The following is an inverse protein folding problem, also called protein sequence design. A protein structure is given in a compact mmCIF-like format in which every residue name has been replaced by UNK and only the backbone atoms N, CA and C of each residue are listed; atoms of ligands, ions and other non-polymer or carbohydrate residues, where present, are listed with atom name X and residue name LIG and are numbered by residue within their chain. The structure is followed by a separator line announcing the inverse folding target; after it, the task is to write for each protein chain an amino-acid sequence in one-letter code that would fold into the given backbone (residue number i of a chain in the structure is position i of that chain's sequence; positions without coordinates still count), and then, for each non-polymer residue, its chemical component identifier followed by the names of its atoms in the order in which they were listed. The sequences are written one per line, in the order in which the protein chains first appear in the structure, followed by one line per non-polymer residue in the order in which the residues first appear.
data_IF_777823484473
#
_entry.id   IF_777823484473
#
_cell.length_a   1.000
_cell.length_b   1.000
_cell.length_c   1.000
_cell.angle_alpha   90.00
_cell.angle_beta   90.00
_cell.angle_gamma   90.00
#
_symmetry.space_group_name_H-M   'P 1'
#
loop_
_entity.id
_entity.type
_entity.pdbx_description
1 polymer ?
#
# COMPACT_ATOMS: atom_id res chain seq x y z
N UNK A 1 -3.13 3.34 -5.34
CA UNK A 1 -4.15 3.98 -4.87
C UNK A 1 -5.33 4.33 -5.44
N UNK A 2 -4.97 3.91 -6.72
CA UNK A 2 -6.21 4.36 -8.15
C UNK A 2 -6.67 2.70 -8.22
N UNK A 3 -5.72 1.62 -8.40
CA UNK A 3 -6.87 0.73 -8.66
C UNK A 3 -7.67 -0.09 -7.49
N UNK A 4 -7.67 -0.25 -6.08
CA UNK A 4 -8.21 -0.23 -5.03
C UNK A 4 -9.22 0.49 -5.04
N UNK A 5 -9.80 1.82 -5.33
CA UNK A 5 -10.76 2.58 -5.99
C UNK A 5 -11.75 2.20 -6.89
N UNK A 6 -10.85 2.18 -7.99
CA UNK A 6 -11.55 1.41 -8.97
C UNK A 6 -12.58 0.20 -8.68
N UNK A 7 -11.24 -1.03 -8.07
CA UNK A 7 -11.88 -2.05 -7.66
C UNK A 7 -13.48 -2.02 -6.45
N UNK A 8 -13.53 -1.28 -5.87
CA UNK A 8 -14.57 -0.90 -4.71
C UNK A 8 -15.53 -0.71 -5.70
N UNK A 9 -15.36 0.54 -6.80
CA UNK A 9 -16.42 1.59 -7.47
C UNK A 9 -16.97 0.20 -8.43
N UNK A 10 -16.59 -0.79 -8.79
CA UNK A 10 -16.97 -1.68 -9.44
C UNK A 10 -17.97 -2.57 -9.03
N UNK A 11 -17.74 -2.52 -7.37
CA UNK A 11 -18.94 -3.17 -6.72
C UNK A 11 -20.57 -2.52 -7.16
N UNK A 12 -20.36 -1.12 -6.35
CA UNK A 12 -21.09 -0.31 -6.25
C UNK A 12 -20.85 1.62 -6.19
N UNK A 13 -21.36 2.56 -6.48
CA UNK A 13 -21.33 3.76 -6.36
C UNK A 13 -20.97 4.04 -5.09
N UNK A 14 -20.04 4.70 -4.55
CA UNK A 14 -19.96 5.02 -3.59
C UNK A 14 -19.09 6.89 -2.73
N UNK A 15 -19.16 7.46 -1.84
CA UNK A 15 -18.59 8.39 -1.89
C UNK A 15 -16.89 8.10 -1.02
N UNK A 16 -16.42 9.22 -1.40
CA UNK A 16 -15.02 8.66 -1.05
C UNK A 16 -14.94 8.47 0.41
N UNK A 17 -15.56 8.89 1.73
CA UNK A 17 -15.69 8.37 2.91
C UNK A 17 -16.10 6.95 2.94
N UNK A 18 -16.99 6.16 2.10
CA UNK A 18 -17.33 4.71 2.41
C UNK A 18 -16.36 3.83 1.81
N UNK A 19 -15.81 4.61 0.73
CA UNK A 19 -14.20 3.91 0.19
C UNK A 19 -13.22 3.71 1.20
N UNK A 20 -12.74 4.96 1.71
CA UNK A 20 -12.33 4.51 2.95
C UNK A 20 -12.35 3.35 3.69
N UNK A 21 -13.59 3.47 3.90
CA UNK A 21 -13.97 2.56 4.79
C UNK A 21 -13.95 1.24 4.75
N UNK A 22 -14.42 1.14 3.41
CA UNK A 22 -14.33 -0.46 2.88
C UNK A 22 -12.81 -0.72 2.45
N UNK A 23 -12.00 -0.02 2.30
CA UNK A 23 -10.48 -0.56 2.55
C UNK A 23 -10.02 -1.01 3.48
N UNK A 24 -10.29 0.21 4.73
CA UNK A 24 -9.92 -0.43 6.40
C UNK A 24 -10.87 -1.92 6.26
N UNK A 25 -11.77 -2.04 5.89
CA UNK A 25 -12.83 -3.22 6.13
C UNK A 25 -12.19 -4.20 5.26
N UNK A 26 -11.55 -4.02 4.28
CA UNK A 26 -11.02 -5.63 3.27
C UNK A 26 -9.36 -5.33 3.86
N UNK A 27 -8.60 -4.70 4.22
CA UNK A 27 -6.81 -4.98 4.52
C UNK A 27 -6.62 -5.17 6.07
N UNK A 28 -8.25 -4.21 6.58
CA UNK A 28 -7.73 -4.53 8.21
C UNK A 28 -6.66 -3.42 8.27
N UNK A 29 -5.75 -3.19 9.57
CA UNK A 29 -4.54 -2.50 9.93
C UNK A 29 -3.99 -2.57 9.53
N UNK A 30 -3.36 -3.99 9.00
CA UNK A 30 -2.12 -4.49 8.02
C UNK A 30 -1.79 -3.13 6.76
N UNK A 31 -2.82 -3.09 6.17
CA UNK A 31 -2.84 -2.03 4.78
C UNK A 31 -2.71 -0.48 5.72
N UNK A 32 -1.77 0.25 5.18
CA UNK A 32 -2.07 1.94 5.50
C UNK A 32 -3.45 2.49 4.82
N UNK A 33 -4.15 2.51 6.06
CA UNK A 33 -5.37 4.00 5.49
C UNK A 33 -4.55 4.95 4.91
N UNK A 34 -5.07 5.42 4.22
CA UNK A 34 -4.76 6.48 2.82
C UNK A 34 -6.14 7.30 3.72
N UNK A 35 -5.05 8.83 3.64
CA UNK A 35 -5.74 10.13 4.21
C UNK A 35 -6.81 10.20 3.27
N UNK A 36 -8.01 10.82 3.81
CA UNK A 36 -9.05 11.54 3.10
C UNK A 36 -8.85 12.35 2.02
N UNK A 37 -7.80 13.37 2.37
CA UNK A 37 -7.58 14.01 1.60
C UNK A 37 -6.66 13.36 -0.12
N UNK A 38 -6.44 12.56 0.56
CA UNK A 38 -5.75 11.67 -0.90
C UNK A 38 -6.35 10.41 -1.82
N UNK A 39 -7.89 10.06 -0.94
CA UNK A 39 -9.12 9.56 -1.69
C UNK A 39 -9.58 10.27 -2.67
N UNK A 40 -9.74 11.66 -2.20
CA UNK A 40 -10.19 12.93 -2.99
C UNK A 40 -9.30 13.25 -3.85
N UNK A 41 -7.70 13.43 -4.25
CA UNK A 41 -7.19 13.59 -4.79
C UNK A 41 -7.23 12.52 -5.83
N UNK A 42 -7.21 11.48 -5.48
CA UNK A 42 -7.36 10.45 -6.82
C UNK A 42 -8.60 9.97 -7.27
N UNK A 43 -9.50 10.04 -6.14
CA UNK A 43 -11.20 10.27 -7.20
C UNK A 43 -11.28 11.40 -8.19
N UNK A 44 -10.12 12.97 -7.68
CA UNK A 44 -10.75 13.44 -8.78
C UNK A 44 -9.72 13.29 -10.18
N UNK A 45 -8.59 12.91 -10.07
CA UNK A 45 -7.57 12.54 -11.13
C UNK A 45 -8.50 11.49 -12.00
N UNK A 46 -8.93 10.24 -11.12
CA UNK A 46 -9.28 8.92 -12.18
C UNK A 46 -10.91 10.10 -13.11
N UNK A 47 -11.08 11.12 -12.29
CA UNK A 47 -12.69 11.61 -13.10
C UNK A 47 -12.13 12.47 -14.35
N UNK A 48 -11.10 13.14 -14.00
CA UNK A 48 -10.20 13.65 -15.13
C UNK A 48 -9.41 12.32 -16.18
N UNK A 49 -9.50 11.69 -16.07
CA UNK A 49 -9.18 10.38 -16.95
C UNK A 49 -10.15 9.53 -17.64
N UNK A 50 -11.77 10.59 -17.39
CA UNK A 50 -12.79 9.50 -17.68
C UNK A 50 -13.01 8.07 -17.30
N UNK A 51 -12.54 7.36 -16.11
CA UNK A 51 -12.74 6.29 -15.54
C UNK A 51 -13.57 6.10 -14.09
N UNK A 52 -14.02 6.93 -13.88
CA UNK A 52 -15.16 7.47 -13.00
C UNK A 52 -15.95 8.54 -13.81
N UNK A 53 -16.81 9.02 -12.76
CA UNK A 53 -17.78 10.04 -12.70
C UNK A 53 -18.14 10.39 -11.18
N UNK A 54 -19.13 11.68 -11.30
CA UNK A 54 -19.54 11.91 -9.69
C UNK A 54 -20.64 12.50 -9.93
N UNK A 55 -21.68 12.39 -9.31
CA UNK A 55 -22.96 12.97 -8.87
C UNK A 55 -23.09 13.49 -7.32
N UNK A 56 -23.55 14.81 -7.87
CA UNK A 56 -23.92 15.27 -6.50
C UNK A 56 -25.30 15.30 -5.47
N UNK A 57 -25.35 14.52 -4.96
CA UNK A 57 -26.33 13.96 -4.16
C UNK A 57 -27.36 15.03 -3.03
N UNK A 58 -27.99 15.41 -3.21
CA UNK A 58 -28.77 16.65 -2.54
C UNK A 58 -29.50 15.59 -1.09
N UNK A 59 -28.46 16.28 -0.10
CA UNK A 59 -29.56 15.69 1.60
C UNK A 59 -30.52 16.67 2.37
N UNK A 60 -31.24 16.34 2.36
CA UNK A 60 -32.27 17.07 3.27
C UNK A 60 -31.58 17.62 4.49
N UNK A 61 -31.34 16.85 4.90
CA UNK A 61 -30.18 17.57 6.44
C UNK A 61 -28.75 17.66 6.66
N UNK A 62 -28.11 17.63 5.39
CA UNK A 62 -26.27 17.73 5.72
C UNK A 62 -25.79 17.82 4.37
N UNK A 63 -24.85 18.39 3.90
CA UNK A 63 -24.13 18.85 3.12
C UNK A 63 -24.29 17.98 2.09
N UNK A 64 -24.26 18.76 0.78
CA UNK A 64 -24.32 17.56 -0.32
C UNK A 64 -23.38 16.39 -0.97
N UNK A 65 -23.53 15.50 -0.96
CA UNK A 65 -22.50 14.05 -1.15
C UNK A 65 -22.35 13.82 -2.92
N UNK A 66 -20.69 13.99 -3.15
CA UNK A 66 -20.42 13.44 -4.33
C UNK A 66 -20.23 12.01 -4.24
N UNK A 67 -21.31 11.51 -4.97
CA UNK A 67 -20.79 9.49 -4.97
C UNK A 67 -20.24 9.52 -6.46
N UNK A 68 -19.39 8.94 -6.53
CA UNK A 68 -18.77 8.51 -7.34
C UNK A 68 -19.04 6.78 -8.60
N UNK A 69 -19.05 6.96 -9.63
CA UNK A 69 -19.47 6.01 -10.22
C UNK A 69 -18.79 5.57 -11.36
N UNK A 70 -18.09 4.16 -11.30
CA UNK A 70 -17.28 3.58 -12.13
C UNK A 70 -17.38 3.88 -13.48
N UNK A 71 -17.07 4.17 -14.82
CA UNK A 71 -17.30 4.55 -16.15
C UNK A 71 -17.18 2.74 -16.79
N UNK A 72 -18.01 2.77 -17.92
CA UNK A 72 -17.17 1.68 -18.96
C UNK A 72 -15.81 1.37 -19.20
N UNK A 73 -14.95 2.88 -19.48
CA UNK A 73 -13.92 3.24 -19.62
C UNK A 73 -12.92 2.49 -18.39
N UNK A 74 -13.24 2.98 -17.37
CA UNK A 74 -12.96 2.59 -16.40
C UNK A 74 -12.75 1.06 -15.77
N UNK A 75 -13.99 0.14 -16.15
CA UNK A 75 -14.13 -0.95 -16.03
C UNK A 75 -12.69 -1.64 -16.60
N UNK A 76 -12.82 -1.29 -18.16
CA UNK A 76 -12.07 -1.79 -19.06
C UNK A 76 -10.28 -1.55 -18.33
N UNK A 77 -9.99 -0.45 -18.13
CA UNK A 77 -8.72 0.23 -17.49
C UNK A 77 -8.60 -1.20 -15.98
N UNK A 78 -9.72 -1.66 -15.23
CA UNK A 78 -9.22 -2.35 -14.41
C UNK A 78 -9.45 -4.09 -14.53
N UNK A 79 -9.92 -3.96 -15.05
CA UNK A 79 -9.41 -5.66 -16.27
C UNK A 79 -8.23 -5.80 -17.04
N UNK A 80 -7.68 -5.04 -17.42
CA UNK A 80 -6.60 -4.59 -18.00
C UNK A 80 -5.71 -4.82 -16.87
N UNK A 81 -5.87 -3.80 -15.87
CA UNK A 81 -4.76 -4.66 -14.40
C UNK A 81 -5.02 -5.65 -13.91
N UNK A 82 -6.16 -6.06 -13.80
CA UNK A 82 -5.88 -7.36 -13.13
C UNK A 82 -5.24 -8.51 -14.30
N UNK A 83 -5.31 -8.32 -15.20
CA UNK A 83 -4.89 -9.51 -16.42
C UNK A 83 -3.62 -9.54 -16.31
N UNK A 84 -2.94 -8.35 -15.57
CA UNK A 84 -1.53 -7.78 -15.84
C UNK A 84 -0.63 -8.59 -14.96
N UNK A 85 0.29 -9.60 -14.43
CA UNK A 85 1.05 -9.77 -13.76
C UNK A 85 2.09 -8.73 -12.82
N UNK A 86 1.91 -8.50 -11.67
CA UNK A 86 2.58 -7.51 -11.02
C UNK A 86 4.04 -7.62 -11.23
N UNK A 87 4.80 -6.26 -11.46
CA UNK A 87 5.86 -6.37 -11.77
C UNK A 87 7.09 -7.29 -10.56
N UNK A 88 8.04 -7.93 -10.99
CA UNK A 88 9.04 -8.58 -10.64
C UNK A 88 9.71 -7.86 -9.26
N UNK A 89 10.79 -8.32 -9.20
CA UNK A 89 12.19 -7.85 -8.08
C UNK A 89 12.17 -6.62 -7.87
N UNK A 90 12.93 -6.06 -6.68
CA UNK A 90 12.78 -4.27 -6.34
C UNK A 90 14.30 -4.43 -6.56
N UNK A 91 14.87 -3.70 -7.76
CA UNK A 91 15.78 -3.57 -8.24
C UNK A 91 16.53 -2.49 -7.66
N UNK A 92 15.27 -1.47 -7.54
CA UNK A 92 15.89 -0.12 -7.15
C UNK A 92 15.53 -0.37 -5.32
N UNK A 93 16.50 -0.69 -4.59
CA UNK A 93 16.68 -0.42 -3.17
C UNK A 93 17.65 0.84 -2.82
N UNK A 94 16.69 1.80 -2.01
CA UNK A 94 16.69 2.87 -1.58
C UNK A 94 17.80 2.83 -0.47
N UNK A 95 17.88 1.77 0.10
CA UNK A 95 18.28 1.57 1.47
C UNK A 95 19.98 0.99 0.71
N UNK A 96 20.29 0.02 -0.11
CA UNK A 96 21.16 -0.28 -1.05
C UNK A 96 22.01 0.92 -1.68
N UNK A 97 21.34 2.00 -2.29
CA UNK A 97 22.04 2.90 -2.84
C UNK A 97 23.01 3.73 -1.63
N UNK A 98 22.07 4.02 -0.38
CA UNK A 98 22.45 4.36 0.77
C UNK A 98 23.90 3.49 1.40
N UNK A 99 23.53 2.43 0.95
CA UNK A 99 25.17 1.59 1.46
C UNK A 99 26.06 1.52 1.26
N UNK A 100 25.91 1.74 -0.35
CA UNK A 100 26.79 2.38 -0.95
C UNK A 100 27.50 3.51 -1.15
N UNK A 101 27.08 4.40 -1.78
CA UNK A 101 27.20 5.73 -1.55
C UNK A 101 27.22 6.67 -0.34
N UNK A 102 26.30 5.82 0.53
CA UNK A 102 27.20 6.79 1.86
C UNK A 102 28.42 7.20 2.38
N UNK A 103 29.19 5.40 2.43
CA UNK A 103 30.84 6.03 2.87
C UNK A 103 31.37 5.86 1.53
N UNK A 104 31.01 6.03 0.77
CA UNK A 104 31.84 6.56 -0.50
C UNK A 104 32.07 8.29 -0.42
N UNK A 105 30.67 8.82 -0.26
CA UNK A 105 31.08 10.36 0.38
C UNK A 105 31.16 10.83 1.72
N UNK A 106 31.53 9.89 2.75
CA UNK A 106 32.14 9.88 4.19
C UNK A 106 31.01 10.37 4.84
N UNK A 107 30.15 9.87 4.69
CA UNK A 107 28.71 10.64 5.40
C UNK A 107 27.94 9.20 6.46
N UNK A 108 28.70 8.16 6.13
CA UNK A 108 28.51 7.19 7.19
C UNK A 108 29.02 5.89 6.85
N UNK A 109 29.01 5.07 8.21
CA UNK A 109 29.71 3.81 8.03
C UNK A 109 29.02 3.13 7.75
N UNK A 110 29.31 1.99 7.10
CA UNK A 110 28.17 0.70 6.62
C UNK A 110 28.03 -0.10 7.53
N UNK A 111 28.70 -0.41 8.85
CA UNK A 111 27.92 -1.17 9.70
C UNK A 111 27.20 -0.61 10.33
N UNK A 112 27.08 0.78 10.35
CA UNK A 112 26.19 1.79 11.52
C UNK A 112 24.57 2.22 10.22
N UNK A 113 24.94 1.73 8.97
CA UNK A 113 23.51 1.99 8.50
C UNK A 113 23.10 0.61 8.66
N UNK A 114 23.59 -0.72 8.51
CA UNK A 114 23.24 -1.85 8.62
C UNK A 114 22.40 -2.09 9.51
N UNK A 115 23.40 -1.92 10.58
CA UNK A 115 22.63 -1.62 12.38
C UNK A 115 21.26 -1.35 12.49
N UNK A 116 21.32 -0.02 12.08
CA UNK A 116 20.01 1.50 12.06
C UNK A 116 19.26 0.49 11.14
N UNK A 117 19.30 -0.25 9.94
CA UNK A 117 18.42 -0.85 9.27
C UNK A 117 17.66 -2.25 9.71
N UNK A 118 18.72 -2.97 10.54
CA UNK A 118 18.45 -3.88 10.85
C UNK A 118 17.26 -3.74 12.03
N UNK A 119 17.59 -3.06 13.20
CA UNK A 119 16.85 -2.89 13.92
C UNK A 119 15.41 -2.06 13.52
N UNK A 120 15.45 -1.46 12.37
CA UNK A 120 14.26 -1.10 11.66
C UNK A 120 13.32 -1.57 10.94
N UNK A 121 14.03 -3.02 10.88
CA UNK A 121 13.21 -4.29 10.47
C UNK A 121 12.53 -5.34 11.33
N UNK A 122 13.28 -5.38 12.31
CA UNK A 122 13.20 -5.94 13.99
C UNK A 122 11.47 -5.11 14.43
N UNK A 123 11.91 -4.10 14.31
CA UNK A 123 10.51 -3.53 14.69
C UNK A 123 9.60 -3.43 14.35
N UNK A 124 9.60 -3.43 13.28
CA UNK A 124 8.41 -3.71 11.64
C UNK A 124 8.23 -5.33 12.02
N UNK A 125 9.01 -6.15 11.86
CA UNK A 125 8.41 -7.76 12.38
C UNK A 125 8.02 -7.67 13.82
N UNK A 126 7.93 -6.96 14.70
CA UNK A 126 7.62 -7.25 15.80
C UNK A 126 5.57 -7.01 15.62
N UNK A 127 5.63 -5.63 15.16
CA UNK A 127 4.60 -5.12 15.00
C UNK A 127 3.49 -5.82 14.47
N UNK A 128 4.15 -6.37 13.38
CA UNK A 128 3.69 -7.46 11.92
C UNK A 128 3.06 -8.68 12.98
N UNK A 129 3.97 -9.27 13.38
CA UNK A 129 3.32 -10.20 14.58
C UNK A 129 2.34 -10.03 15.62
N UNK A 130 2.42 -9.17 16.21
CA UNK A 130 1.36 -8.40 16.89
C UNK A 130 0.13 -8.57 16.19
N UNK A 131 0.16 -7.88 15.29
CA UNK A 131 -0.87 -7.33 13.82
C UNK A 131 -1.48 -9.15 14.11
N UNK A 132 -0.56 -9.96 13.55
CA UNK A 132 -1.27 -11.36 13.23
C UNK A 132 -1.60 -12.28 14.31
N UNK A 133 -1.30 -11.96 15.53
CA UNK A 133 -1.50 -12.52 16.44
C UNK A 133 -3.47 -12.10 17.06
N UNK A 134 -3.62 -10.76 16.68
CA UNK A 134 -4.50 -9.96 17.11
C UNK A 134 -5.99 -9.96 15.80
N UNK A 135 -5.20 -10.63 14.37
CA UNK A 135 -6.30 -11.07 13.32
C UNK A 135 -7.10 -12.34 13.64
N UNK A 136 -8.28 -11.76 13.15
CA UNK A 136 -9.52 -12.53 13.29
C UNK A 136 -9.54 -13.88 12.11
N UNK A 137 -9.01 -15.27 12.32
CA UNK A 137 -8.83 -16.29 11.77
C UNK A 137 -9.94 -16.27 10.48
N UNK A 138 -11.04 -15.96 10.42
CA UNK A 138 -11.44 -15.91 9.54
C UNK A 138 -11.78 -14.65 8.41
N UNK A 139 -10.96 -13.51 8.53
CA UNK A 139 -10.51 -12.59 7.70
C UNK A 139 -8.69 -12.95 7.12
N UNK A 140 -9.27 -14.01 6.15
CA UNK A 140 -8.38 -14.32 5.08
C UNK A 140 -7.33 -13.07 4.51
N UNK A 141 -7.79 -12.10 3.48
CA UNK A 141 -7.07 -11.46 3.29
C UNK A 141 -6.22 -10.33 4.01
N UNK A 142 -6.62 -10.40 5.21
CA UNK A 142 -6.07 -9.25 5.95
C UNK A 142 -4.44 -10.46 6.46
N UNK A 143 -4.92 -11.51 6.86
CA UNK A 143 -3.98 -12.49 7.71
C UNK A 143 -3.25 -12.71 6.18
N UNK A 144 -3.47 -12.93 4.80
CA UNK A 144 -2.63 -12.83 4.03
C UNK A 144 -1.61 -12.40 3.43
N UNK A 145 -1.75 -11.14 3.94
CA UNK A 145 -1.82 -9.88 3.76
C UNK A 145 0.51 -9.64 4.61
N UNK A 146 -0.38 -9.54 6.15
CA UNK A 146 0.44 -9.65 6.69
C UNK A 146 1.19 -10.70 7.21
N UNK A 147 1.09 -11.80 6.47
CA UNK A 147 2.09 -13.53 6.48
C UNK A 147 2.68 -12.58 5.21
N UNK A 148 2.62 -12.26 4.39
CA UNK A 148 3.02 -12.02 2.91
C UNK A 148 4.28 -10.47 3.24
N UNK A 149 3.86 -9.55 4.05
CA UNK A 149 4.51 -8.89 4.48
C UNK A 149 5.52 -9.18 5.49
N UNK A 150 5.65 -10.14 6.70
CA UNK A 150 6.52 -11.36 7.21
C UNK A 150 7.49 -11.57 6.31
N UNK A 151 7.13 -12.32 5.39
CA UNK A 151 8.08 -13.00 4.64
C UNK A 151 8.87 -12.60 3.58
N UNK A 152 8.70 -11.21 3.29
CA UNK A 152 9.29 -10.34 3.02
C UNK A 152 10.38 -9.45 3.33
N UNK A 153 9.88 -9.44 4.40
CA UNK A 153 10.69 -8.65 5.68
C UNK A 153 11.79 -9.50 5.91
N UNK A 154 11.10 -10.96 6.40
CA UNK A 154 12.80 -12.21 6.53
C UNK A 154 13.74 -11.92 5.77
N UNK A 155 13.16 -12.41 4.41
CA UNK A 155 14.15 -11.84 3.15
C UNK A 155 15.24 -10.26 2.84
N UNK A 156 14.49 -9.58 3.25
CA UNK A 156 15.41 -8.62 3.70
C UNK A 156 16.40 -8.51 4.48
N UNK A 157 15.77 -9.38 5.64
CA UNK A 157 16.66 -9.00 6.90
C UNK A 157 17.96 -10.13 6.45
N UNK A 158 17.51 -11.33 5.44
CA UNK A 158 18.77 -12.38 5.03
C UNK A 158 19.44 -11.59 4.23
N UNK A 159 18.88 -11.02 3.41
CA UNK A 159 20.11 -10.38 2.57
C UNK A 159 20.68 -9.36 2.90
N UNK A 160 20.07 -8.35 3.97
CA UNK A 160 21.11 -7.21 4.72
C UNK A 160 22.44 -7.89 5.57
N UNK A 161 22.13 -9.56 6.20
CA UNK A 161 23.24 -10.54 6.39
C UNK A 161 24.27 -10.51 5.19
N UNK A 162 23.52 -10.85 4.67
CA UNK A 162 24.80 -11.60 2.96
C UNK A 162 25.29 -10.16 2.77
N UNK A 163 24.98 -8.67 2.48
CA UNK A 163 25.29 -7.70 2.41
C UNK A 163 26.49 -7.33 3.20
N UNK A 164 26.17 -7.44 5.08
CA UNK A 164 27.55 -7.65 5.94
C UNK A 164 28.84 -8.64 5.20
N UNK A 165 28.32 -9.73 5.25
CA UNK A 165 29.05 -10.72 5.24
C UNK A 165 30.26 -10.26 3.32
N UNK A 166 29.75 -9.81 3.22
CA UNK A 166 30.36 -9.57 1.56
C UNK A 166 31.20 -7.81 1.59
N UNK A 167 30.30 -6.83 2.40
CA UNK A 167 30.99 -5.48 2.28
C UNK A 167 31.56 -4.97 3.61
N UNK A 168 31.80 -5.90 4.35
CA UNK A 168 32.28 -5.60 5.55
C UNK A 168 33.23 -6.39 6.26
#
# INVERSE_FOLDING_TARGET
MRQPLLALLAKEPAHGYELRLALEQTFGQAYPSPNIGQIYVTLKRLEQDGLVRSEDVEQTTRPNKRVYALTPAGREALRAWVGEPCDGPRVRDEFFVKLILAPMAGLADRMELMNAQRRHYLGIMRNLTELQAESDPADAPARLLIEGAILHLQADLDWLQRCQEELV
#
